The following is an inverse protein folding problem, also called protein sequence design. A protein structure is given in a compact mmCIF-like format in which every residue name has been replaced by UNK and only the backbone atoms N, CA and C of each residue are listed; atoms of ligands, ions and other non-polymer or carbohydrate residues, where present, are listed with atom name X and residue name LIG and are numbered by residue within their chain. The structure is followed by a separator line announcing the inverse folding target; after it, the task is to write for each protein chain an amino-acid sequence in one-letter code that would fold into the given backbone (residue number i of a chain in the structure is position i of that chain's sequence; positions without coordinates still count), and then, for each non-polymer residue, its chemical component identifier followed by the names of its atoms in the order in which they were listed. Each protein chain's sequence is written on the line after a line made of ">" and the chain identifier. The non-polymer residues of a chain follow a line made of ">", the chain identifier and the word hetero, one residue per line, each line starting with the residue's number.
data_IF_673149025810
#
_entry.id   IF_673149025810
#
_cell.length_a   1.000
_cell.length_b   1.000
_cell.length_c   1.000
_cell.angle_alpha   90.00
_cell.angle_beta   90.00
_cell.angle_gamma   90.00
#
_symmetry.space_group_name_H-M   'P 1'
#
loop_
_entity.id
_entity.type
_entity.pdbx_description
1 polymer ?
#
# COMPACT_ATOMS: atom_id res chain seq x y z
N UNK A 1 -12.66 -18.18 -21.98
CA UNK A 1 -13.24 -18.58 -20.48
C UNK A 1 -14.43 -17.49 -20.50
N UNK A 2 -15.66 -17.02 -20.54
CA UNK A 2 -16.50 -16.47 -19.99
C UNK A 2 -17.14 -16.28 -18.61
N UNK A 3 -16.20 -15.05 -18.14
CA UNK A 3 -16.50 -15.49 -16.53
C UNK A 3 -18.01 -14.62 -16.18
N UNK A 4 -18.58 -16.17 -15.65
CA UNK A 4 -20.21 -15.65 -15.14
C UNK A 4 -19.97 -15.56 -13.72
N UNK A 5 -20.20 -14.24 -13.32
CA UNK A 5 -20.01 -13.44 -12.31
C UNK A 5 -20.56 -14.02 -11.40
N UNK A 6 -20.52 -14.81 -10.61
CA UNK A 6 -21.37 -15.57 -9.07
C UNK A 6 -20.48 -16.54 -8.59
N UNK A 7 -19.16 -16.08 -8.67
CA UNK A 7 -18.09 -16.63 -7.23
C UNK A 7 -17.24 -15.94 -6.76
N UNK A 8 -18.39 -15.66 -5.85
CA UNK A 8 -18.23 -14.62 -4.57
C UNK A 8 -16.65 -14.81 -3.66
N UNK A 9 -16.15 -15.99 -4.31
CA UNK A 9 -15.17 -16.00 -3.52
C UNK A 9 -13.70 -15.54 -3.14
N UNK A 10 -13.54 -14.52 -4.33
CA UNK A 10 -12.53 -13.17 -4.04
C UNK A 10 -13.06 -12.23 -4.07
N UNK A 11 -14.14 -11.78 -4.24
CA UNK A 11 -15.02 -10.75 -4.83
C UNK A 11 -14.48 -9.62 -3.57
N UNK A 12 -13.92 -8.48 -4.51
CA UNK A 12 -13.85 -7.13 -3.40
C UNK A 12 -15.03 -6.31 -3.10
N UNK A 13 -16.35 -6.86 -3.84
CA UNK A 13 -17.40 -6.20 -3.32
C UNK A 13 -17.58 -6.73 -2.03
N UNK A 14 -17.47 -5.06 -1.24
CA UNK A 14 -18.28 -4.90 -0.26
C UNK A 14 -19.48 -4.26 -0.03
N UNK A 15 -20.22 -5.04 0.74
CA UNK A 15 -21.39 -4.82 1.08
C UNK A 15 -22.04 -3.25 1.23
N UNK A 16 -21.11 -2.52 1.25
CA UNK A 16 -20.52 -0.86 1.58
C UNK A 16 -20.53 0.09 0.29
N UNK A 17 -20.48 -0.42 -0.85
CA UNK A 17 -20.34 0.27 -2.14
C UNK A 17 -21.94 0.64 -2.77
N UNK A 18 -22.59 1.52 -1.89
CA UNK A 18 -23.36 2.59 -2.99
C UNK A 18 -22.72 2.95 -3.84
N UNK A 19 -23.11 2.68 -5.35
CA UNK A 19 -22.31 3.27 -6.65
C UNK A 19 -21.69 4.23 -6.58
N UNK A 20 -20.47 4.16 -6.10
CA UNK A 20 -19.01 5.12 -6.37
C UNK A 20 -18.65 4.85 -7.47
N UNK A 21 -17.47 5.35 -8.49
CA UNK A 21 -16.62 5.31 -8.88
C UNK A 21 -15.64 3.95 -9.14
N UNK A 22 -14.71 3.72 -10.06
CA UNK A 22 -14.49 2.41 -10.61
C UNK A 22 -13.45 2.45 -9.27
N UNK A 23 -13.02 2.01 -7.99
CA UNK A 23 -11.76 1.51 -7.69
C UNK A 23 -11.10 0.74 -8.48
N UNK A 24 -10.13 0.93 -8.02
CA UNK A 24 -8.71 0.18 -8.75
C UNK A 24 -7.82 -0.40 -7.52
N UNK A 25 -7.60 -1.74 -7.96
CA UNK A 25 -6.71 -2.74 -7.51
C UNK A 25 -5.00 -2.50 -8.15
N UNK A 26 -4.47 -2.12 -6.88
CA UNK A 26 -2.80 -1.69 -6.85
C UNK A 26 -1.65 -2.49 -7.34
N UNK A 27 -1.78 -3.24 -5.76
CA UNK A 27 -0.74 -4.01 -5.79
C UNK A 27 -2.05 -5.40 -5.35
N UNK A 28 -0.71 -6.13 -4.85
CA UNK A 28 -1.27 -7.35 -4.16
C UNK A 28 0.03 -8.09 -3.12
N UNK A 29 -0.14 -8.76 -1.88
CA UNK A 29 1.03 -9.73 -1.82
C UNK A 29 0.43 -11.01 -1.25
N UNK A 30 1.49 -11.64 -0.92
CA UNK A 30 0.80 -13.08 -0.03
C UNK A 30 1.70 -13.03 0.79
N UNK A 31 0.91 -14.13 1.61
CA UNK A 31 2.13 -14.21 3.30
C UNK A 31 3.19 -15.49 2.86
N UNK A 32 4.07 -15.61 3.36
CA UNK A 32 5.07 -16.40 2.63
C UNK A 32 4.87 -18.04 2.50
N UNK A 33 3.66 -18.43 3.43
CA UNK A 33 3.16 -19.61 3.45
C UNK A 33 2.08 -19.69 1.92
N UNK A 34 1.91 -18.99 1.26
CA UNK A 34 1.00 -18.29 0.41
C UNK A 34 -0.31 -18.88 0.89
N UNK A 35 -0.19 -18.60 2.40
CA UNK A 35 -1.89 -18.71 2.91
C UNK A 35 -3.26 -17.75 2.89
N UNK A 36 -2.26 -16.73 2.62
CA UNK A 36 -2.90 -15.48 2.90
C UNK A 36 -2.45 -15.09 1.56
N UNK A 37 -3.49 -13.87 0.74
CA UNK A 37 -3.57 -12.71 0.06
C UNK A 37 -3.89 -11.31 0.80
N UNK A 38 -3.02 -10.64 0.68
CA UNK A 38 -3.48 -8.99 0.54
C UNK A 38 -3.85 -8.36 -0.52
N UNK A 39 -4.50 -7.93 -0.63
CA UNK A 39 -5.13 -7.00 -1.89
C UNK A 39 -4.91 -5.26 -1.66
N UNK A 40 -4.30 -4.57 -1.78
CA UNK A 40 -4.83 -2.78 -1.61
C UNK A 40 -5.54 -2.69 -3.02
N UNK A 41 -6.33 -1.75 -3.01
CA UNK A 41 -7.63 -1.24 -3.60
C UNK A 41 -7.29 0.89 -3.12
N UNK A 42 -7.38 1.55 -4.34
CA UNK A 42 -7.73 2.80 -3.85
C UNK A 42 -8.58 3.02 -4.23
N UNK A 43 -9.08 4.16 -4.37
CA UNK A 43 -9.82 5.42 -5.36
C UNK A 43 -9.34 6.13 -6.27
N UNK A 44 -10.07 6.18 -7.21
CA UNK A 44 -10.17 6.69 -8.64
C UNK A 44 -10.44 8.01 -8.37
N UNK A 45 -11.51 8.76 -7.68
CA UNK A 45 -11.92 10.05 -7.28
C UNK A 45 -11.56 10.70 -6.32
N UNK A 46 -11.79 12.24 -6.38
CA UNK A 46 -11.89 12.82 -5.43
C UNK A 46 -12.40 12.89 -4.25
N UNK A 47 -12.15 12.74 -3.17
CA UNK A 47 -12.75 12.62 -2.27
C UNK A 47 -13.23 11.98 -1.29
N UNK A 48 -13.39 10.71 -1.62
CA UNK A 48 -13.64 9.38 -0.95
C UNK A 48 -12.43 8.73 -0.59
N UNK A 49 -12.97 8.26 1.00
CA UNK A 49 -11.89 7.50 2.16
C UNK A 49 -11.99 5.65 1.53
N UNK A 50 -11.62 5.51 0.45
CA UNK A 50 -11.21 4.76 -0.06
C UNK A 50 -10.28 3.67 0.07
N UNK A 51 -9.21 4.22 0.26
CA UNK A 51 -7.65 3.10 0.11
C UNK A 51 -7.75 2.61 1.39
N UNK A 52 -7.40 0.92 1.12
CA UNK A 52 -7.96 -0.13 1.82
C UNK A 52 -7.02 -1.11 1.55
N UNK A 53 -6.57 -1.96 1.97
CA UNK A 53 -6.16 -3.21 2.22
C UNK A 53 -6.87 -4.56 2.79
N UNK A 54 -7.29 -5.47 2.04
CA UNK A 54 -8.18 -6.64 1.65
C UNK A 54 -7.24 -7.67 2.29
N UNK A 55 -8.20 -8.59 3.27
CA UNK A 55 -7.04 -9.95 3.38
C UNK A 55 -7.76 -10.66 2.99
N UNK A 56 -7.76 -11.98 2.12
CA UNK A 56 -8.47 -13.37 2.13
C UNK A 56 -7.59 -14.66 2.67
N UNK A 57 -8.17 -15.75 2.83
CA UNK A 57 -7.59 -16.97 3.53
C UNK A 57 -7.18 -17.95 2.31
N UNK A 58 -6.52 -18.56 1.94
CA UNK A 58 -6.31 -19.69 1.05
C UNK A 58 -6.24 -21.16 1.56
N UNK A 59 -7.16 -21.60 1.37
CA UNK A 59 -6.99 -23.00 1.55
C UNK A 59 -6.21 -23.96 0.95
N UNK A 60 -5.69 -23.32 -0.21
CA UNK A 60 -4.29 -24.16 -0.95
C UNK A 60 -3.61 -22.97 -1.27
N UNK A 61 -2.46 -22.92 -0.90
CA UNK A 61 -1.09 -22.19 -0.84
C UNK A 61 -1.38 -21.45 -2.42
N UNK A 62 -1.30 -20.35 -2.24
CA UNK A 62 -0.90 -19.31 -3.79
C UNK A 62 -2.21 -19.81 -4.55
N UNK A 63 -3.01 -20.59 -4.37
CA UNK A 63 -4.77 -20.94 -5.37
C UNK A 63 -5.61 -20.20 -5.32
N UNK A 64 -5.85 -18.74 -5.85
CA UNK A 64 -6.42 -17.78 -5.77
C UNK A 64 -7.87 -18.23 -5.61
N UNK A 65 -7.97 -19.33 -6.45
CA UNK A 65 -9.71 -20.18 -6.49
C UNK A 65 -9.85 -20.72 -5.09
N UNK A 66 -9.25 -20.94 -4.14
CA UNK A 66 -9.42 -21.25 -3.00
C UNK A 66 -9.80 -20.38 -1.84
N UNK A 67 -9.68 -18.82 -2.68
CA UNK A 67 -9.49 -17.85 -1.69
C UNK A 67 -11.03 -17.22 -1.14
N UNK A 68 -11.11 -17.16 0.44
CA UNK A 68 -12.22 -16.34 1.19
C UNK A 68 -11.76 -15.02 1.76
N UNK A 69 -13.05 -14.05 2.16
CA UNK A 69 -12.46 -12.83 2.41
C UNK A 69 -12.72 -12.98 3.99
N UNK A 70 -11.89 -12.50 5.01
CA UNK A 70 -11.66 -12.32 6.14
C UNK A 70 -12.28 -11.13 6.68
N UNK A 71 -11.07 -9.67 6.69
CA UNK A 71 -11.13 -8.58 6.62
C UNK A 71 -10.38 -8.00 6.05
N UNK A 72 -10.91 -6.15 6.10
CA UNK A 72 -10.20 -5.16 5.78
C UNK A 72 -9.55 -4.03 6.88
N UNK A 73 -8.99 -3.41 6.13
CA UNK A 73 -8.02 -1.88 7.07
C UNK A 73 -9.44 -1.54 7.28
N UNK A 74 -9.69 -0.16 8.12
CA UNK A 74 -10.14 0.77 8.03
C UNK A 74 -9.80 1.83 6.72
N UNK A 75 -10.54 2.93 6.32
CA UNK A 75 -9.27 3.55 5.59
C UNK A 75 -8.14 4.13 5.96
N UNK A 76 -6.97 3.87 4.89
CA UNK A 76 -5.86 4.13 5.20
C UNK A 76 -5.38 5.73 4.36
N UNK A 77 -6.69 6.64 3.98
CA UNK A 77 -6.07 7.69 3.25
C UNK A 77 -5.91 8.70 4.53
N UNK A 78 -5.97 9.60 3.64
CA UNK A 78 -6.42 11.04 4.77
C UNK A 78 -5.23 11.54 5.78
N UNK A 79 -5.35 10.52 6.86
CA UNK A 79 -4.57 10.95 7.79
C UNK A 79 -3.32 10.89 8.12
N UNK A 80 -2.40 9.93 7.64
CA UNK A 80 -1.11 9.94 7.74
C UNK A 80 -0.44 11.67 7.01
N UNK A 81 -0.91 11.53 5.51
CA UNK A 81 -0.37 12.58 5.36
C UNK A 81 -0.92 13.87 5.24
N UNK A 82 -1.88 13.72 6.15
CA UNK A 82 -2.57 15.24 6.39
C UNK A 82 -1.69 15.60 8.58
N UNK A 83 -1.70 14.70 9.24
CA UNK A 83 -1.26 14.97 10.39
C UNK A 83 0.30 14.65 10.62
N UNK A 84 1.13 14.85 9.68
CA UNK A 84 2.61 14.78 9.54
C UNK A 84 3.05 16.13 10.21
N UNK A 85 3.54 16.33 11.30
CA UNK A 85 4.43 17.63 11.86
C UNK A 85 5.24 18.82 11.21
N UNK A 86 5.42 17.90 9.47
CA UNK A 86 5.89 18.74 8.49
C UNK A 86 5.33 18.68 7.36
N UNK A 87 4.02 18.06 7.06
CA UNK A 87 3.05 18.09 6.39
C UNK A 87 2.30 19.78 6.50
N UNK A 88 3.08 21.14 5.62
CA UNK A 88 2.27 22.35 5.67
C UNK A 88 0.66 21.90 5.04
N UNK A 89 -0.15 22.26 6.30
CA UNK A 89 -1.01 22.02 5.83
C UNK A 89 -2.25 22.11 5.10
N UNK A 90 -2.41 20.55 4.51
CA UNK A 90 -3.20 20.26 3.43
C UNK A 90 -4.63 20.66 3.65
N UNK A 91 -5.13 22.53 3.64
CA UNK A 91 -6.53 22.60 4.12
C UNK A 91 -7.45 21.95 3.04
N UNK A 92 -8.14 20.87 3.65
CA UNK A 92 -9.25 20.69 3.66
C UNK A 92 -9.79 19.99 2.00
N UNK A 93 -8.80 20.14 1.37
CA UNK A 93 -9.12 19.81 0.18
C UNK A 93 -8.46 18.26 0.00
N UNK A 94 -9.29 17.51 0.12
CA UNK A 94 -9.49 15.62 -0.17
C UNK A 94 -8.71 15.14 -1.00
N UNK A 95 -7.54 15.56 -2.42
CA UNK A 95 -7.84 15.38 -3.43
C UNK A 95 -6.39 14.30 -3.57
N UNK A 96 -6.76 12.86 -4.25
CA UNK A 96 -5.87 12.58 -4.76
C UNK A 96 -4.48 11.70 -4.15
N UNK A 97 -4.89 11.20 -3.35
CA UNK A 97 -3.68 10.07 -2.34
C UNK A 97 -4.66 9.08 -2.95
N UNK A 98 -3.14 8.36 -3.53
CA UNK A 98 -3.65 6.87 -3.77
C UNK A 98 -2.43 6.14 -3.36
N UNK A 99 -3.29 4.73 -2.65
CA UNK A 99 -2.10 3.90 -2.78
C UNK A 99 -1.64 3.03 -4.08
N UNK A 100 -0.42 2.97 -3.61
CA UNK A 100 0.23 2.43 -5.39
C UNK A 100 0.78 1.12 -4.80
N UNK A 101 1.55 0.65 -3.78
CA UNK A 101 1.85 -0.43 -3.05
C UNK A 101 1.52 -0.84 -1.85
N UNK A 102 1.76 -1.96 -1.68
CA UNK A 102 1.46 -2.66 -0.26
C UNK A 102 2.74 -3.88 0.21
N UNK A 103 3.22 -4.11 1.20
CA UNK A 103 3.85 -4.96 1.96
C UNK A 103 3.79 -5.58 3.09
N UNK A 104 3.83 -6.65 3.59
CA UNK A 104 3.58 -6.96 4.51
C UNK A 104 4.52 -8.13 5.38
N UNK A 105 5.46 -7.81 6.55
CA UNK A 105 6.40 -8.57 6.87
C UNK A 105 6.05 -10.19 7.10
N UNK A 106 7.11 -10.82 6.93
CA UNK A 106 7.14 -12.23 7.03
C UNK A 106 6.58 -12.62 8.98
N UNK A 107 6.34 -12.10 9.41
CA UNK A 107 5.86 -12.48 10.38
C UNK A 107 4.01 -11.86 10.96
N UNK A 108 3.37 -10.87 10.00
CA UNK A 108 2.38 -10.45 9.65
C UNK A 108 1.99 -9.15 10.82
N UNK A 109 3.09 -9.07 11.01
CA UNK A 109 3.31 -8.25 12.92
C UNK A 109 3.01 -6.78 11.41
N UNK A 110 3.41 -6.13 10.64
CA UNK A 110 3.92 -4.99 10.26
C UNK A 110 3.22 -5.12 8.56
N UNK A 111 2.66 -3.44 8.46
CA UNK A 111 2.17 -3.46 7.21
C UNK A 111 2.59 -2.25 6.63
N UNK A 112 3.69 -2.49 5.35
CA UNK A 112 3.74 -1.18 4.66
C UNK A 112 2.60 -0.85 3.42
N UNK A 113 2.80 0.74 3.48
CA UNK A 113 2.11 1.30 2.24
C UNK A 113 3.09 2.27 1.59
N UNK A 114 2.76 2.12 0.30
CA UNK A 114 3.48 3.25 -0.13
C UNK A 114 2.22 4.44 -0.91
N UNK A 115 1.95 5.81 -0.97
CA UNK A 115 1.12 6.66 -1.55
C UNK A 115 1.58 7.38 -2.20
N UNK A 116 0.97 7.93 -2.94
CA UNK A 116 1.17 9.62 -4.33
C UNK A 116 0.20 10.31 -4.12
N UNK A 117 0.28 11.34 -3.98
CA UNK A 117 -0.67 12.20 -4.18
C UNK A 117 -0.32 13.35 -5.71
N UNK A 118 -1.34 13.36 -6.37
CA UNK A 118 -1.19 13.77 -7.60
C UNK A 118 -1.34 15.31 -7.41
N UNK A 119 -1.80 15.96 -6.38
CA UNK A 119 -1.85 17.49 -6.34
C UNK A 119 -0.18 18.10 -6.62
N UNK A 120 -0.63 19.22 -7.83
CA UNK A 120 0.54 19.60 -8.64
C UNK A 120 1.03 21.03 -7.60
N UNK A 121 0.51 21.11 -6.19
CA UNK A 121 1.10 22.00 -5.61
C UNK A 121 2.01 21.25 -5.03
N UNK A 122 2.23 20.09 -4.57
CA UNK A 122 3.02 18.73 -4.01
C UNK A 122 2.95 17.76 -3.89
N UNK A 123 3.44 16.89 -5.08
CA UNK A 123 3.30 15.94 -5.27
C UNK A 123 4.43 14.90 -4.05
N UNK A 124 3.26 14.30 -3.21
CA UNK A 124 4.07 13.29 -1.76
C UNK A 124 3.95 12.19 -2.18
N UNK A 125 5.40 11.12 -2.43
CA UNK A 125 5.01 9.85 -2.47
C UNK A 125 5.57 9.80 -1.16
N UNK A 126 4.62 8.97 -0.07
CA UNK A 126 5.04 8.12 1.20
C UNK A 126 4.98 6.86 1.12
N UNK A 127 6.01 6.60 2.28
CA UNK A 127 5.68 5.14 2.48
C UNK A 127 5.93 4.96 4.03
N UNK A 128 4.68 4.65 4.73
CA UNK A 128 4.02 4.78 5.70
C UNK A 128 4.12 2.61 6.15
N UNK A 129 4.51 2.98 7.46
CA UNK A 129 4.40 1.99 8.44
C UNK A 129 3.73 2.08 9.50
N UNK A 130 2.91 0.80 9.39
CA UNK A 130 1.72 0.38 10.42
C UNK A 130 1.99 -1.28 11.18
N UNK A 131 1.70 -0.85 12.55
CA UNK A 131 2.05 -2.14 13.35
C UNK A 131 0.41 -2.52 13.08
N UNK A 132 0.63 -4.38 13.74
CA UNK A 132 -1.23 -5.25 13.16
C UNK A 132 -0.31 -5.35 15.03
N UNK A 133 -1.44 -5.79 16.05
CA UNK A 133 -1.79 -5.96 17.28
C UNK A 133 -1.51 -7.34 17.26
N UNK A 134 -2.18 -8.05 16.41
CA UNK A 134 -2.76 -9.31 16.42
C UNK A 134 -1.62 -9.48 14.64
N UNK A 135 -0.94 -10.61 14.46
CA UNK A 135 -0.78 -10.69 12.95
C UNK A 135 -1.17 -11.35 11.96
N UNK A 136 -1.20 -10.55 10.56
CA UNK A 136 -2.13 -10.73 9.59
C UNK A 136 -3.64 -10.10 9.98
N UNK A 137 -4.02 -9.04 11.27
CA UNK A 137 -5.74 -8.80 11.13
C UNK A 137 -5.41 -7.66 10.93
N UNK A 138 -5.82 -7.26 10.31
CA UNK A 138 -6.03 -5.96 9.63
C UNK A 138 -7.02 -5.20 10.02
N UNK A 139 -7.91 -5.67 10.82
CA UNK A 139 -8.73 -4.52 11.94
C UNK A 139 -7.89 -3.96 13.39
N UNK A 140 -6.50 -5.15 13.14
CA UNK A 140 -5.83 -4.37 14.86
C UNK A 140 -4.94 -3.30 14.24
N UNK A 141 -4.61 -2.86 12.78
CA UNK A 141 -4.03 -1.50 12.45
C UNK A 141 -3.73 -0.61 13.18
N UNK A 142 -3.05 -0.25 13.38
CA UNK A 142 -1.88 1.79 13.60
C UNK A 142 -0.89 2.06 13.32
N UNK A 143 -1.32 3.34 12.92
CA UNK A 143 0.08 4.00 12.05
C UNK A 143 0.94 4.28 13.14
N UNK A 144 2.47 3.95 12.58
CA UNK A 144 3.83 3.88 13.52
C UNK A 144 4.01 5.57 13.31
N UNK A 145 3.82 6.50 13.87
CA UNK A 145 3.56 8.11 13.86
C UNK A 145 5.25 8.69 13.88
N UNK A 146 5.98 7.76 14.20
CA UNK A 146 7.40 7.80 14.12
C UNK A 146 8.13 7.78 12.72
N UNK A 147 7.63 6.85 12.56
CA UNK A 147 7.85 6.33 11.12
C UNK A 147 7.13 6.19 9.83
N UNK A 148 8.30 6.08 8.55
CA UNK A 148 7.72 6.67 7.48
C UNK A 148 8.92 7.58 6.66
N UNK A 149 8.61 7.58 5.50
CA UNK A 149 9.50 7.98 4.42
C UNK A 149 8.87 9.01 3.69
N UNK A 150 9.25 10.36 3.37
CA UNK A 150 9.24 11.13 2.08
C UNK A 150 10.27 10.57 0.87
N UNK A 151 9.66 10.48 -0.16
CA UNK A 151 10.43 9.65 -1.41
C UNK A 151 10.10 10.51 -2.31
N UNK A 152 9.48 12.04 -2.26
CA UNK A 152 9.13 12.58 -3.46
C UNK A 152 10.24 13.32 -4.64
N UNK A 153 11.42 12.96 -3.97
CA UNK A 153 12.81 13.21 -5.07
C UNK A 153 12.97 12.61 -5.99
N UNK A 154 13.10 10.99 -5.41
CA UNK A 154 13.51 9.95 -5.64
C UNK A 154 12.56 9.15 -6.62
N UNK A 155 11.05 9.10 -5.61
CA UNK A 155 9.64 8.58 -6.69
C UNK A 155 8.67 9.13 -6.22
N UNK A 156 8.60 9.66 -7.53
CA UNK A 156 7.71 11.24 -7.86
C UNK A 156 6.33 10.47 -8.42
N UNK A 157 6.33 9.29 -8.49
CA UNK A 157 4.87 8.26 -9.11
C UNK A 157 4.82 6.95 -9.16
N UNK A 158 4.98 6.25 -7.68
CA UNK A 158 5.71 4.93 -7.22
C UNK A 158 4.45 3.70 -8.04
N UNK A 159 4.96 2.56 -8.47
CA UNK A 159 3.88 2.09 -9.09
C UNK A 159 4.10 0.52 -8.20
N UNK A 160 4.89 0.19 -7.22
CA UNK A 160 5.13 -0.69 -6.18
C UNK A 160 6.21 -0.62 -5.40
N UNK A 161 6.37 -1.88 -4.40
CA UNK A 161 7.61 -1.47 -3.69
C UNK A 161 8.11 -3.04 -3.05
N UNK A 162 8.80 -3.39 -3.05
CA UNK A 162 9.11 -4.94 -2.29
C UNK A 162 10.49 -4.59 -1.36
N UNK A 163 10.07 -5.25 -0.33
CA UNK A 163 11.14 -5.89 0.42
C UNK A 163 11.83 -6.58 0.18
N UNK A 164 13.75 -6.64 0.91
CA UNK A 164 14.38 -8.32 0.65
C UNK A 164 13.91 -8.73 1.75
N UNK A 165 13.99 -10.16 1.27
CA UNK A 165 13.71 -11.03 2.50
C UNK A 165 14.33 -11.07 4.25
N UNK A 166 15.28 -10.34 4.57
CA UNK A 166 16.05 -9.90 5.96
C UNK A 166 15.20 -8.56 6.20
N UNK A 167 14.35 -8.10 5.38
CA UNK A 167 14.00 -6.70 5.46
C UNK A 167 14.28 -5.44 5.82
N UNK A 168 16.12 -5.83 5.56
CA UNK A 168 16.58 -4.80 5.21
C UNK A 168 17.28 -3.58 4.27
N UNK A 169 16.22 -4.03 3.23
CA UNK A 169 16.50 -3.00 1.59
C UNK A 169 14.55 -2.99 1.39
N UNK A 170 14.55 -1.53 0.97
CA UNK A 170 13.40 -1.69 -0.23
C UNK A 170 13.88 -1.49 -1.20
N UNK A 171 12.96 -1.56 -2.61
CA UNK A 171 13.17 -1.11 -3.85
C UNK A 171 11.92 -0.78 -4.22
N UNK A 172 11.96 0.26 -5.03
CA UNK A 172 10.58 1.05 -5.01
C UNK A 172 10.74 1.28 -6.10
N UNK A 173 9.24 1.02 -7.28
CA UNK A 173 9.30 1.18 -8.96
C UNK A 173 9.03 2.54 -8.77
N UNK A 174 9.43 3.38 -9.41
CA UNK A 174 8.75 4.73 -10.65
C UNK A 174 8.76 4.75 -11.52
N UNK A 175 7.38 5.36 -12.27
CA UNK A 175 7.34 5.60 -13.53
C UNK A 175 6.41 6.71 -13.68
N UNK A 176 7.17 7.11 -14.81
CA UNK A 176 6.73 8.62 -15.14
C UNK A 176 6.61 8.67 -16.75
N UNK A 177 5.91 9.49 -17.25
CA UNK A 177 5.92 9.69 -18.67
C UNK A 177 7.16 9.59 -19.10
N UNK A 178 8.18 9.96 -18.77
CA UNK A 178 9.65 10.35 -19.07
C UNK A 178 10.81 9.58 -18.67
N UNK A 179 10.39 9.01 -17.66
CA UNK A 179 11.39 8.44 -16.58
C UNK A 179 11.00 7.21 -16.15
N UNK A 180 11.51 5.96 -15.95
CA UNK A 180 11.08 4.91 -15.44
C UNK A 180 12.72 4.65 -14.32
N UNK A 181 11.98 4.21 -12.82
CA UNK A 181 13.25 3.63 -12.75
C UNK A 181 12.98 2.95 -11.07
N UNK A 182 14.24 1.70 -10.36
CA UNK A 182 13.94 1.60 -9.55
C UNK A 182 14.71 2.08 -8.12
N UNK A 183 14.36 2.70 -7.31
CA UNK A 183 15.16 3.23 -6.08
C UNK A 183 15.39 2.50 -5.12
N UNK A 184 16.71 2.06 -4.74
CA UNK A 184 16.76 1.09 -3.64
C UNK A 184 17.40 2.01 -2.38
N UNK A 185 16.38 1.55 -0.82
CA UNK A 185 16.80 2.16 -0.14
C UNK A 185 16.81 0.87 0.94
N UNK A 186 18.21 1.87 1.93
CA UNK A 186 18.71 0.91 3.08
C UNK A 186 18.11 0.90 4.64
N UNK A 187 17.65 0.31 5.00
CA UNK A 187 17.14 0.59 6.53
C UNK A 187 18.08 -0.34 7.75
N UNK A 188 18.07 0.74 8.60
CA UNK A 188 19.09 0.41 9.88
C UNK A 188 18.56 -0.63 10.53
N UNK A 189 17.21 -0.74 10.73
CA UNK A 189 16.53 -1.74 11.48
C UNK A 189 15.60 -2.67 10.39
N UNK A 190 15.26 -4.09 10.17
CA UNK A 190 14.78 -4.64 9.56
C UNK A 190 13.63 -4.23 9.71
N UNK A 191 12.65 -4.12 8.92
CA UNK A 191 11.27 -3.24 8.53
C UNK A 191 11.04 -2.58 9.32
N UNK A 192 12.04 -1.53 9.96
CA UNK A 192 11.45 -0.23 10.29
C UNK A 192 11.86 0.75 9.44
N UNK A 193 10.52 1.79 9.55
CA UNK A 193 11.26 3.26 8.29
C UNK A 193 11.38 4.28 9.14
N UNK A 194 11.98 4.08 10.76
CA UNK A 194 12.67 5.39 11.20
C UNK A 194 13.75 5.60 11.04
N UNK A 195 14.64 4.76 9.74
CA UNK A 195 16.31 5.42 9.93
C UNK A 195 16.42 4.59 8.62
N UNK A 196 16.83 5.66 8.10
CA UNK A 196 17.16 4.94 6.35
C UNK A 196 17.91 5.49 5.30
N UNK A 197 18.80 5.12 4.63
CA UNK A 197 19.29 5.65 3.90
C UNK A 197 18.75 5.35 2.22
N UNK A 198 19.01 6.61 1.32
CA UNK A 198 18.56 6.10 -0.40
C UNK A 198 20.16 5.80 -0.73
N UNK A 199 20.16 4.55 -1.26
CA UNK A 199 21.47 3.95 -1.84
C UNK A 199 21.60 4.76 -3.17
N UNK A 200 20.73 4.82 -4.08
CA UNK A 200 20.65 5.52 -5.21
C UNK A 200 19.20 4.35 -6.11
N UNK A 201 19.36 4.96 -7.47
CA UNK A 201 18.50 4.78 -8.66
C UNK A 201 18.85 4.69 -9.98
N UNK A 202 18.51 3.64 -10.17
CA UNK A 202 18.75 2.82 -11.54
C UNK A 202 17.90 3.14 -12.48
N UNK A 203 17.83 4.03 -13.55
CA UNK A 203 17.12 4.35 -14.68
C UNK A 203 16.33 3.14 -15.79
N UNK A 204 15.80 2.83 -15.93
CA UNK A 204 15.37 1.82 -16.79
C UNK A 204 14.84 2.29 -18.16
N UNK A 205 15.98 1.91 -19.25
CA UNK A 205 16.09 2.39 -20.88
C UNK A 205 15.20 1.43 -21.43
#
# INVERSE_FOLDING_TARGET
>A
RTYTGNDERCSLNSSDETTGPVDFVFDLEFSNDGTKLFVGRGANTDGEDHDRVFRFDLTSPYDISTCSFVNQTSSLDSNPLQNGSNAGAVTSEKKEVRLQGLEINDDGTKLFTIFHSTQSAKPNTRLLEYQLSTPYDLTTISLVTNAGMELEEEVSNPKGMRFSSNGKRIWAVNHTNLVQSVTQISLDVAYSTSSFTIDGTVLIE
#
